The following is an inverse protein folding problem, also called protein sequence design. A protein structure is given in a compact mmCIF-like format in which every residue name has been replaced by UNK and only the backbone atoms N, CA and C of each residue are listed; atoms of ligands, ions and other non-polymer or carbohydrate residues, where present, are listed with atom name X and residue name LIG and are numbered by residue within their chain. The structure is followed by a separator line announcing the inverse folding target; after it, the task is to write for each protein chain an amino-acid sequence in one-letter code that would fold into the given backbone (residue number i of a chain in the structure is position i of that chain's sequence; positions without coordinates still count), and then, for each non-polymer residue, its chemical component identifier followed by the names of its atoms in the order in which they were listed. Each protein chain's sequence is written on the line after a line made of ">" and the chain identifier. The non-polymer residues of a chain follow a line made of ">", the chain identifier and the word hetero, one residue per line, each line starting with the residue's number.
data_IF_415429642473
#
_entry.id   IF_415429642473
#
_cell.length_a   1.000
_cell.length_b   1.000
_cell.length_c   1.000
_cell.angle_alpha   90.00
_cell.angle_beta   90.00
_cell.angle_gamma   90.00
#
_symmetry.space_group_name_H-M   'P 1'
#
loop_
_entity.id
_entity.type
_entity.pdbx_description
1 polymer ?
#
# COMPACT_ATOMS: atom_id res chain seq x y z
N UNK A 1 -17.84 14.21 37.40
CA UNK A 1 -16.31 13.22 36.35
C UNK A 1 -15.86 14.69 35.50
N UNK A 2 -14.29 14.99 36.34
CA UNK A 2 -13.84 16.51 35.28
C UNK A 2 -13.66 16.57 34.08
N UNK A 3 -14.32 16.60 33.33
CA UNK A 3 -14.24 16.76 32.01
C UNK A 3 -13.16 17.43 31.18
N UNK A 4 -13.14 18.65 32.34
CA UNK A 4 -11.12 19.55 31.73
C UNK A 4 -10.21 18.59 32.10
N UNK A 5 -10.20 17.55 33.08
CA UNK A 5 -8.94 16.33 32.71
C UNK A 5 -8.87 15.77 31.78
N UNK A 6 -10.35 15.17 31.29
CA UNK A 6 -10.49 14.54 30.46
C UNK A 6 -9.71 14.79 29.19
N UNK A 7 -10.11 16.41 28.91
CA UNK A 7 -9.20 16.82 28.31
C UNK A 7 -7.91 17.35 28.14
N UNK A 8 -7.48 17.47 29.09
CA UNK A 8 -6.14 17.79 29.16
C UNK A 8 -4.99 16.69 29.26
N UNK A 9 -5.69 15.56 29.72
CA UNK A 9 -5.45 13.61 29.41
C UNK A 9 -5.42 13.76 27.64
N UNK A 10 -6.26 13.90 27.23
CA UNK A 10 -6.25 13.77 25.56
C UNK A 10 -5.50 14.82 24.79
N UNK A 11 -5.03 16.09 25.51
CA UNK A 11 -4.38 16.97 24.67
C UNK A 11 -2.46 17.03 25.38
N UNK A 12 -2.03 15.56 26.15
CA UNK A 12 -0.89 15.12 26.34
C UNK A 12 -1.16 13.92 26.21
N UNK A 13 -1.30 13.55 24.87
CA UNK A 13 -0.95 12.27 24.39
C UNK A 13 0.26 12.00 24.11
N UNK A 14 1.54 12.46 24.01
CA UNK A 14 2.85 12.74 23.84
C UNK A 14 3.15 11.72 23.52
N UNK A 15 3.64 11.49 22.47
CA UNK A 15 4.13 10.39 21.42
C UNK A 15 3.15 9.68 20.92
N UNK A 16 1.63 9.84 20.94
CA UNK A 16 0.80 9.23 19.78
C UNK A 16 1.18 9.23 18.32
N UNK A 17 1.35 10.32 18.02
CA UNK A 17 2.15 10.96 16.68
C UNK A 17 3.31 10.85 16.16
N UNK A 18 4.23 10.86 17.28
CA UNK A 18 5.46 10.60 17.42
C UNK A 18 6.66 9.69 17.88
N UNK A 19 5.98 8.97 19.35
CA UNK A 19 6.85 7.51 19.19
C UNK A 19 6.88 6.58 18.40
N UNK A 20 8.15 6.24 18.04
CA UNK A 20 8.07 4.79 16.94
C UNK A 20 7.29 3.49 17.44
N UNK A 21 7.31 2.67 17.20
CA UNK A 21 6.40 1.47 16.60
C UNK A 21 7.27 0.69 17.84
N UNK A 22 8.96 0.74 17.81
CA UNK A 22 9.77 -0.09 19.08
C UNK A 22 9.06 0.38 20.85
N UNK A 23 8.40 1.60 20.76
CA UNK A 23 8.36 2.01 21.74
C UNK A 23 6.61 1.61 22.47
N UNK A 24 6.07 1.83 21.00
CA UNK A 24 4.55 1.56 21.42
C UNK A 24 3.90 -0.04 21.35
N UNK A 25 4.52 -0.90 20.08
CA UNK A 25 4.02 -2.00 20.03
C UNK A 25 5.40 -2.67 20.05
N UNK A 26 6.06 -3.08 21.45
CA UNK A 26 7.67 -3.94 21.18
C UNK A 26 7.39 -5.43 20.62
N UNK A 27 6.75 -5.55 20.87
CA UNK A 27 6.53 -7.07 19.65
C UNK A 27 6.53 -7.46 18.89
N UNK A 28 5.13 -6.60 18.17
CA UNK A 28 5.69 -6.61 16.52
C UNK A 28 7.00 -6.11 16.07
N UNK A 29 7.32 -4.90 16.52
CA UNK A 29 9.12 -4.21 16.47
C UNK A 29 9.79 -5.61 16.37
N UNK A 30 10.07 -6.44 17.42
CA UNK A 30 10.72 -7.24 17.63
C UNK A 30 10.65 -8.56 16.12
N UNK A 31 9.39 -8.79 15.88
CA UNK A 31 8.95 -9.47 14.96
C UNK A 31 9.28 -9.18 13.35
N UNK A 32 9.18 -7.45 13.32
CA UNK A 32 9.71 -7.13 12.17
C UNK A 32 11.43 -7.22 12.41
N UNK A 33 11.98 -6.83 12.86
CA UNK A 33 13.60 -6.89 12.98
C UNK A 33 14.05 -8.72 13.10
N UNK A 34 12.94 -9.67 13.53
CA UNK A 34 13.58 -11.08 13.40
C UNK A 34 13.38 -11.32 11.72
N UNK A 35 12.33 -11.08 11.09
CA UNK A 35 11.82 -11.31 9.77
C UNK A 35 12.99 -10.72 9.03
N UNK A 36 14.01 -9.37 9.28
CA UNK A 36 14.55 -8.88 8.49
C UNK A 36 15.77 -9.49 8.78
N UNK A 37 16.38 -10.23 10.02
CA UNK A 37 17.85 -11.41 9.60
C UNK A 37 17.28 -12.45 8.62
N UNK A 38 15.77 -12.91 9.07
CA UNK A 38 15.26 -13.98 8.10
C UNK A 38 15.55 -14.01 6.71
N UNK A 39 15.40 -12.70 6.42
CA UNK A 39 15.65 -12.74 5.02
C UNK A 39 16.84 -11.78 4.60
N UNK A 40 17.48 -11.66 5.24
CA UNK A 40 19.30 -11.78 5.22
C UNK A 40 20.23 -12.98 5.20
N UNK A 41 19.61 -13.53 5.64
CA UNK A 41 20.35 -15.26 5.86
C UNK A 41 19.78 -16.26 5.50
N UNK A 42 18.24 -16.55 5.08
CA UNK A 42 18.09 -17.40 3.83
C UNK A 42 17.80 -17.07 2.77
N UNK A 43 17.77 -17.85 2.19
CA UNK A 43 18.00 -17.93 0.76
C UNK A 43 15.97 -18.03 -0.16
N UNK A 44 15.16 -17.28 -0.44
CA UNK A 44 13.93 -17.05 -0.76
C UNK A 44 13.66 -18.07 -1.81
N UNK A 45 13.01 -19.13 -1.98
CA UNK A 45 12.70 -20.05 -2.92
C UNK A 45 11.53 -19.60 -3.77
N UNK A 46 10.75 -19.07 -3.43
CA UNK A 46 9.11 -18.38 -3.64
C UNK A 46 9.42 -17.60 -5.03
N UNK A 47 9.00 -17.84 -5.94
CA UNK A 47 9.43 -17.25 -7.59
C UNK A 47 8.14 -16.01 -7.69
N UNK A 48 7.49 -15.71 -7.18
CA UNK A 48 6.36 -14.84 -6.48
C UNK A 48 6.44 -13.63 -5.54
N UNK A 49 7.54 -13.89 -4.83
CA UNK A 49 8.43 -12.69 -3.75
C UNK A 49 9.52 -12.02 -4.97
N UNK A 50 9.07 -10.87 -4.27
CA UNK A 50 10.21 -9.69 -4.77
C UNK A 50 10.41 -8.76 -3.65
N UNK A 51 11.86 -8.82 -3.16
CA UNK A 51 12.47 -8.10 -2.08
C UNK A 51 12.52 -6.42 -2.69
N UNK A 52 11.68 -6.09 -1.87
CA UNK A 52 11.41 -4.20 -2.32
C UNK A 52 12.61 -3.24 -1.81
N UNK A 53 13.05 -2.42 -2.34
CA UNK A 53 14.24 -1.33 -2.04
C UNK A 53 13.58 -0.57 -0.41
N UNK A 54 14.58 0.37 0.28
CA UNK A 54 13.96 0.66 1.49
C UNK A 54 12.63 2.05 1.00
N UNK A 55 13.34 2.42 0.03
CA UNK A 55 12.63 4.02 -0.63
C UNK A 55 10.68 3.50 -0.94
N UNK A 56 10.59 2.06 -1.23
CA UNK A 56 9.36 1.27 -1.39
C UNK A 56 8.94 1.44 -0.53
N UNK A 57 9.08 0.91 0.65
CA UNK A 57 8.47 0.75 2.04
C UNK A 57 8.34 1.86 2.98
N UNK A 58 9.52 2.77 2.83
CA UNK A 58 9.33 4.63 3.36
C UNK A 58 8.02 5.06 2.74
N UNK A 59 7.74 4.78 1.25
CA UNK A 59 6.86 5.51 0.47
C UNK A 59 5.76 4.98 1.01
N UNK A 60 5.29 3.45 1.37
CA UNK A 60 4.20 3.14 1.53
C UNK A 60 3.87 3.09 2.97
N UNK A 61 4.63 3.52 3.99
CA UNK A 61 4.28 3.35 5.10
C UNK A 61 4.17 4.99 5.54
N UNK A 62 4.07 5.88 5.00
CA UNK A 62 3.89 7.53 4.87
C UNK A 62 2.71 7.84 5.05
N UNK A 63 2.71 9.05 6.03
CA UNK A 63 1.54 9.54 5.89
C UNK A 63 0.51 9.65 5.04
N UNK A 64 0.91 9.59 3.72
CA UNK A 64 0.10 9.52 2.54
C UNK A 64 -1.25 8.25 2.97
N UNK A 65 -0.58 7.07 3.78
CA UNK A 65 -2.17 6.11 4.39
C UNK A 65 -3.01 6.63 5.33
N UNK A 66 -2.89 8.02 6.12
CA UNK A 66 -3.59 8.83 6.72
C UNK A 66 -5.00 9.78 5.51
N UNK A 67 -4.91 9.49 3.88
CA UNK A 67 -5.50 10.15 3.19
C UNK A 67 -6.31 9.28 2.71
N UNK A 68 -7.86 9.83 2.97
CA UNK A 68 -8.65 8.80 1.70
C UNK A 68 -8.85 9.85 0.63
N UNK A 69 -8.65 9.22 -0.53
CA UNK A 69 -8.26 10.06 -1.88
C UNK A 69 -9.24 9.12 -3.13
N UNK A 70 -10.45 9.27 -2.71
CA UNK A 70 -11.66 8.55 -3.43
C UNK A 70 -11.61 9.29 -5.11
N UNK A 71 -12.13 8.64 -6.05
CA UNK A 71 -12.07 9.66 -7.12
C UNK A 71 -10.47 9.10 -7.96
N UNK A 72 -10.67 10.01 -8.92
CA UNK A 72 -8.89 9.86 -9.47
C UNK A 72 -7.97 11.40 -9.65
N UNK A 73 -6.79 11.38 -10.24
CA UNK A 73 -6.27 12.54 -9.65
C UNK A 73 -6.40 13.59 -10.64
N UNK A 74 -6.91 14.68 -10.26
CA UNK A 74 -7.99 16.06 -10.28
C UNK A 74 -9.43 15.84 -10.82
N UNK A 75 -10.11 14.73 -10.44
CA UNK A 75 -11.31 14.54 -10.00
C UNK A 75 -11.07 13.68 -9.20
N UNK A 76 -11.38 14.31 -7.61
CA UNK A 76 -11.35 13.42 -6.06
C UNK A 76 -12.85 14.16 -5.72
N UNK A 77 -13.71 12.75 -5.09
CA UNK A 77 -14.60 13.58 -4.41
C UNK A 77 -14.28 14.42 -3.32
N UNK A 78 -12.88 14.14 -2.48
CA UNK A 78 -12.79 14.99 -1.44
C UNK A 78 -11.97 16.32 -1.48
N UNK A 79 -11.63 17.49 -0.76
CA UNK A 79 -10.19 18.45 -0.78
C UNK A 79 -8.89 17.20 -0.41
N UNK A 80 -8.28 18.15 -0.19
CA UNK A 80 -6.79 18.22 0.49
C UNK A 80 -6.00 16.30 -0.22
N UNK A 81 -6.44 16.87 -1.29
CA UNK A 81 -5.39 15.85 -2.37
C UNK A 81 -4.36 15.98 -3.20
N UNK A 82 -4.26 16.94 -3.07
CA UNK A 82 -3.22 18.07 -3.64
C UNK A 82 -1.87 16.66 -3.92
N UNK A 83 -1.31 16.21 -3.20
CA UNK A 83 -0.23 15.97 -3.06
C UNK A 83 -0.35 14.50 -3.50
N UNK A 84 -1.25 13.73 -2.98
CA UNK A 84 -2.16 12.12 -3.52
C UNK A 84 -1.85 12.29 -4.97
N UNK A 85 -2.76 13.83 -5.56
CA UNK A 85 -2.72 13.74 -7.23
C UNK A 85 -1.40 13.56 -7.48
N UNK A 86 -0.52 14.16 -7.18
CA UNK A 86 0.91 14.10 -7.32
C UNK A 86 1.99 12.62 -7.18
N UNK A 87 1.55 12.30 -6.36
CA UNK A 87 2.07 10.47 -6.14
C UNK A 87 1.49 9.92 -7.36
N UNK A 88 0.16 9.81 -7.26
CA UNK A 88 -0.28 9.14 -8.61
C UNK A 88 -0.18 9.72 -9.88
N UNK A 89 0.07 10.77 -10.31
CA UNK A 89 0.58 11.04 -11.61
C UNK A 89 1.58 10.32 -12.00
N UNK A 90 2.30 11.06 -11.04
CA UNK A 90 4.09 10.24 -11.51
C UNK A 90 4.00 8.81 -11.43
N UNK A 91 3.33 8.20 -10.55
CA UNK A 91 3.10 6.42 -10.86
C UNK A 91 2.32 6.38 -12.19
N UNK A 92 1.36 6.67 -12.48
CA UNK A 92 0.70 6.50 -14.04
C UNK A 92 1.91 6.62 -15.28
N UNK A 93 2.59 7.79 -14.78
CA UNK A 93 3.52 8.62 -16.09
C UNK A 93 4.85 7.14 -15.91
N UNK A 94 5.52 7.15 -14.92
CA UNK A 94 6.39 6.40 -14.87
C UNK A 94 5.89 4.99 -15.46
N UNK A 95 4.73 4.58 -14.98
CA UNK A 95 4.30 3.27 -15.42
C UNK A 95 4.33 3.16 -17.10
N UNK A 96 3.68 4.39 -17.90
CA UNK A 96 3.33 4.72 -19.03
C UNK A 96 4.85 4.70 -20.08
N UNK A 97 5.17 4.95 -19.36
CA UNK A 97 6.97 5.19 -19.89
C UNK A 97 7.72 3.80 -19.68
N UNK A 98 7.87 3.17 -18.48
CA UNK A 98 8.15 1.50 -18.53
C UNK A 98 7.62 0.57 -19.55
N UNK A 99 6.12 0.40 -19.34
CA UNK A 99 5.59 -0.31 -20.18
C UNK A 99 5.82 0.06 -21.70
N UNK A 100 5.75 1.13 -21.98
CA UNK A 100 5.46 2.07 -23.32
C UNK A 100 3.84 1.78 -23.59
N UNK A 101 3.07 2.03 -22.50
CA UNK A 101 1.60 1.64 -23.12
C UNK A 101 1.16 3.34 -23.18
N UNK A 102 -0.08 3.19 -23.31
CA UNK A 102 -0.97 4.35 -23.69
C UNK A 102 -1.57 4.92 -22.46
N UNK A 103 -2.15 3.63 -21.71
CA UNK A 103 -3.55 3.47 -20.67
C UNK A 103 -2.83 3.19 -19.21
N UNK A 104 -2.93 3.35 -18.51
CA UNK A 104 -2.27 3.21 -16.78
C UNK A 104 -3.16 3.51 -15.68
N UNK A 105 -3.94 2.40 -14.84
CA UNK A 105 -4.70 2.57 -14.08
C UNK A 105 -3.97 2.10 -12.52
N UNK A 106 -3.17 3.00 -11.56
CA UNK A 106 -2.25 2.31 -10.31
C UNK A 106 -3.10 2.17 -9.24
N UNK A 107 -4.60 2.46 -9.28
CA UNK A 107 -5.24 2.37 -8.47
C UNK A 107 -5.29 1.09 -7.88
N UNK A 108 -5.52 -0.44 -8.38
CA UNK A 108 -5.71 -1.41 -8.19
C UNK A 108 -5.15 -1.59 -6.51
N UNK A 109 -5.58 -2.17 -5.75
CA UNK A 109 -4.80 -2.67 -4.43
C UNK A 109 -3.91 -3.70 -4.10
N UNK A 110 -4.24 -4.75 -5.59
CA UNK A 110 -3.16 -5.77 -5.72
C UNK A 110 -3.03 -6.21 -6.82
N UNK A 111 -2.37 -7.39 -7.24
CA UNK A 111 -2.33 -8.34 -8.36
C UNK A 111 -3.69 -9.18 -8.61
N UNK A 112 -4.44 -9.41 -7.70
CA UNK A 112 -5.65 -10.17 -7.45
C UNK A 112 -7.08 -9.42 -7.76
N UNK A 113 -6.75 -8.43 -7.43
CA UNK A 113 -7.72 -7.11 -8.49
C UNK A 113 -7.61 -6.04 -9.30
N UNK A 114 -6.11 -6.11 -10.01
CA UNK A 114 -5.79 -5.78 -11.17
C UNK A 114 -6.31 -7.01 -12.35
N UNK A 115 -6.42 -8.20 -12.32
CA UNK A 115 -6.56 -9.25 -12.57
C UNK A 115 -7.81 -9.97 -12.52
N UNK A 116 -8.71 -9.37 -11.34
CA UNK A 116 -10.36 -9.12 -11.57
C UNK A 116 -11.20 -8.54 -12.64
N UNK A 117 -10.48 -6.97 -12.04
CA UNK A 117 -10.35 -6.45 -13.26
C UNK A 117 -10.61 -6.39 -14.61
N UNK A 118 -9.41 -7.61 -15.31
CA UNK A 118 -9.28 -7.60 -16.11
C UNK A 118 -10.19 -8.97 -17.25
N UNK A 119 -10.91 -9.73 -15.84
CA UNK A 119 -11.17 -10.28 -16.09
C UNK A 119 -12.90 -10.35 -16.44
N UNK A 120 -13.04 -9.30 -15.48
CA UNK A 120 -14.41 -8.33 -15.81
C UNK A 120 -14.98 -8.06 -17.07
N UNK A 121 -13.82 -6.86 -17.52
CA UNK A 121 -13.98 -6.28 -18.61
C UNK A 121 -13.86 -7.44 -19.81
N UNK A 122 -13.46 -8.17 -20.11
CA UNK A 122 -13.33 -9.43 -21.23
C UNK A 122 -14.39 -10.22 -21.19
N UNK A 123 -14.29 -11.39 -19.75
CA UNK A 123 -15.48 -12.46 -19.79
C UNK A 123 -16.86 -12.32 -19.60
N UNK A 124 -17.59 -13.20 -19.80
CA UNK A 124 -18.55 -13.42 -18.94
C UNK A 124 -18.96 -14.63 -18.40
N UNK A 125 -19.61 -14.80 -17.26
CA UNK A 125 -20.02 -16.12 -16.54
C UNK A 125 -20.14 -17.46 -17.48
N UNK A 126 -19.28 -18.24 -17.74
CA UNK A 126 -19.11 -19.75 -18.54
C UNK A 126 -18.11 -19.48 -19.64
N UNK A 127 -17.57 -18.43 -19.78
CA UNK A 127 -16.60 -18.51 -20.85
C UNK A 127 -14.89 -19.27 -20.16
N UNK A 128 -14.38 -19.74 -20.93
CA UNK A 128 -13.66 -20.61 -20.62
C UNK A 128 -12.07 -19.54 -20.83
N UNK A 129 -11.73 -20.32 -20.05
CA UNK A 129 -9.91 -19.52 -19.17
C UNK A 129 -9.18 -20.55 -19.12
N UNK A 130 -7.82 -20.91 -20.10
CA UNK A 130 -6.67 -21.41 -20.34
C UNK A 130 -5.73 -20.73 -19.08
N UNK A 131 -5.48 -21.48 -18.23
CA UNK A 131 -4.50 -21.46 -17.29
C UNK A 131 -3.72 -23.06 -16.54
N UNK A 132 -2.24 -22.48 -15.99
CA UNK A 132 -1.79 -23.67 -15.77
C UNK A 132 -2.45 -24.19 -14.22
N UNK A 133 -2.36 -25.42 -14.18
CA UNK A 133 -2.74 -26.18 -12.70
C UNK A 133 -2.26 -25.93 -11.58
N UNK A 134 -3.02 -25.45 -10.38
CA UNK A 134 -2.30 -25.57 -9.02
C UNK A 134 -1.08 -26.36 -8.66
N UNK A 135 -0.97 -27.22 -9.36
CA UNK A 135 -0.37 -28.42 -8.73
C UNK A 135 1.05 -29.02 -10.27
N UNK A 136 1.12 -27.62 -10.59
CA UNK A 136 1.97 -27.70 -12.12
C UNK A 136 3.45 -26.90 -11.75
#
# INVERSE_FOLDING_TARGET
>A
MDDARILRDAMTMTGFFSDPLAKTDPEVAAAIADELVRQQDQIEMIASENIVSVAVMEAQGSILTNKYAEGYSGRRYYGGCEHVDVVETLAIERARELFGCSYVNVQPHSGAQANQAVFLSLLKPGDTILGMSLAA
#
